data_IF_813474002974
#
_entry.id   IF_813474002974
#
_cell.length_a   1.000
_cell.length_b   1.000
_cell.length_c   1.000
_cell.angle_alpha   90.00
_cell.angle_beta   90.00
_cell.angle_gamma   90.00
#
_symmetry.space_group_name_H-M   'P 1'
#
loop_
_entity.id
_entity.type
_entity.pdbx_description
1 polymer ?
#
# COMPACT_ATOMS: atom_id res chain seq x y z
N UNK A 1 3.28 14.85 -10.31
CA UNK A 1 3.28 15.14 -11.18
C UNK A 1 1.55 15.01 -11.33
N UNK A 2 1.11 16.55 -11.24
CA UNK A 2 -0.83 15.71 -11.05
C UNK A 2 -1.67 16.12 -12.73
N UNK A 3 -2.08 15.06 -12.53
CA UNK A 3 -2.99 15.34 -14.03
C UNK A 3 -4.68 15.23 -14.10
N UNK A 4 -5.25 16.03 -14.33
CA UNK A 4 -6.62 16.82 -14.56
C UNK A 4 -7.37 15.85 -15.26
N UNK A 5 -7.93 14.47 -15.32
CA UNK A 5 -9.32 13.90 -15.87
C UNK A 5 -9.98 13.84 -15.42
N UNK A 6 -11.56 14.55 -16.17
CA UNK A 6 -13.06 14.59 -15.81
C UNK A 6 -12.89 14.97 -14.12
N UNK A 7 -11.86 16.21 -13.65
CA UNK A 7 -12.68 16.96 -12.49
C UNK A 7 -12.51 16.04 -11.54
N UNK A 8 -11.68 14.78 -11.68
CA UNK A 8 -11.23 14.14 -10.32
C UNK A 8 -9.46 14.58 -10.16
N UNK A 9 -8.85 15.26 -9.09
CA UNK A 9 -7.34 14.92 -9.04
C UNK A 9 -7.10 14.22 -8.61
N UNK A 10 -6.36 13.19 -9.34
CA UNK A 10 -5.68 12.46 -9.77
C UNK A 10 -4.18 12.74 -8.49
N UNK A 11 -4.21 12.29 -7.52
CA UNK A 11 -2.92 12.51 -6.91
C UNK A 11 -2.05 11.10 -7.14
N UNK A 12 -0.86 11.36 -7.67
CA UNK A 12 -0.35 10.19 -7.55
C UNK A 12 1.18 10.36 -6.13
N UNK A 13 1.31 9.06 -5.48
CA UNK A 13 2.14 9.51 -4.52
C UNK A 13 3.41 8.22 -4.68
N UNK A 14 4.37 8.60 -5.03
CA UNK A 14 5.33 7.06 -5.17
C UNK A 14 6.12 7.54 -3.42
N UNK A 15 6.83 6.60 -2.89
CA UNK A 15 7.60 6.37 -1.59
C UNK A 15 9.48 6.89 -2.25
N UNK A 16 9.54 7.50 -1.39
CA UNK A 16 11.11 8.10 -1.65
C UNK A 16 11.68 7.79 -0.96
N UNK A 17 11.78 7.04 0.29
CA UNK A 17 12.67 6.14 0.75
C UNK A 17 11.88 5.03 2.19
N UNK A 18 12.72 3.69 1.75
CA UNK A 18 11.89 2.88 2.08
C UNK A 18 12.51 2.62 3.89
N UNK A 19 11.64 2.37 4.95
CA UNK A 19 12.23 1.84 6.73
C UNK A 19 12.75 0.41 6.05
N UNK A 20 13.48 0.28 7.29
CA UNK A 20 14.46 -1.08 7.14
C UNK A 20 13.00 -2.16 7.92
N UNK A 21 12.22 -1.65 8.47
CA UNK A 21 10.78 -2.11 8.75
C UNK A 21 9.45 -1.81 7.89
N UNK A 22 8.70 -2.36 7.37
CA UNK A 22 7.62 -1.72 6.78
C UNK A 22 6.29 -2.27 7.21
N UNK A 23 5.32 -1.76 8.00
CA UNK A 23 4.22 -2.01 8.03
C UNK A 23 3.11 -1.58 7.36
N UNK A 24 2.08 -3.01 6.74
CA UNK A 24 0.86 -2.87 6.08
C UNK A 24 -0.36 -3.01 6.60
N UNK A 25 -1.26 -1.83 6.66
CA UNK A 25 -2.32 -1.75 7.30
C UNK A 25 -3.47 -2.50 6.62
N UNK A 26 -3.79 -3.37 6.08
CA UNK A 26 -5.07 -3.39 5.55
C UNK A 26 -6.38 -3.63 5.99
N UNK A 27 -7.10 -2.33 5.59
CA UNK A 27 -8.07 -1.61 6.48
C UNK A 27 -9.71 -2.33 5.90
N UNK A 28 -9.35 -3.14 6.72
CA UNK A 28 -10.97 -3.74 6.64
C UNK A 28 -12.45 -3.53 7.38
N UNK A 29 -11.94 -2.35 7.69
CA UNK A 29 -13.38 -1.47 8.59
C UNK A 29 -13.73 -0.49 8.03
N UNK A 30 -15.23 -0.53 7.35
CA UNK A 30 -15.44 0.59 6.83
C UNK A 30 -17.10 0.75 7.62
N UNK A 31 -17.15 2.37 7.62
CA UNK A 31 -18.64 2.48 8.10
C UNK A 31 -19.67 2.06 7.38
N UNK A 32 -20.66 1.47 7.48
CA UNK A 32 -21.96 1.29 7.11
C UNK A 32 -23.20 2.53 7.23
N UNK A 33 -23.88 2.87 6.40
CA UNK A 33 -24.59 3.96 6.83
C UNK A 33 -26.00 3.25 6.54
N UNK A 34 -26.02 1.99 6.44
CA UNK A 34 -27.48 1.36 6.20
C UNK A 34 -27.37 0.34 8.20
N UNK A 35 -26.53 0.19 8.68
CA UNK A 35 -26.33 -0.55 9.52
C UNK A 35 -25.90 0.79 11.21
N UNK A 36 -25.92 1.29 10.49
CA UNK A 36 -24.74 2.48 11.60
C UNK A 36 -23.89 1.94 12.70
N UNK A 37 -23.19 1.04 11.96
CA UNK A 37 -22.28 0.23 12.70
C UNK A 37 -20.93 -0.07 11.36
N UNK A 38 -19.75 0.13 11.64
CA UNK A 38 -18.54 -0.60 11.34
C UNK A 38 -18.76 -2.20 10.96
N UNK A 39 -18.68 -1.92 9.40
CA UNK A 39 -18.67 -3.37 9.20
C UNK A 39 -17.38 -3.84 8.55
N UNK A 40 -17.09 -5.23 8.70
CA UNK A 40 -15.70 -5.94 8.00
C UNK A 40 -15.80 -5.96 6.91
N UNK A 41 -15.17 -5.50 5.69
CA UNK A 41 -15.13 -6.16 4.30
C UNK A 41 -13.86 -7.52 4.42
N UNK A 42 -15.25 -8.56 4.25
CA UNK A 42 -14.60 -9.67 4.19
C UNK A 42 -14.07 -10.23 2.79
N UNK A 43 -13.91 -9.64 1.79
CA UNK A 43 -13.14 -9.84 1.06
C UNK A 43 -11.61 -10.62 1.08
N UNK A 44 -11.55 -11.73 0.17
CA UNK A 44 -10.44 -12.15 0.31
C UNK A 44 -9.40 -11.23 -0.37
N UNK A 45 -8.11 -11.28 0.50
CA UNK A 45 -6.56 -10.95 -0.36
C UNK A 45 -5.54 -11.78 0.06
N UNK A 46 -4.79 -12.03 -0.95
CA UNK A 46 -3.81 -12.79 -0.99
C UNK A 46 -2.55 -11.59 -0.87
N UNK A 47 -1.83 -12.08 0.03
CA UNK A 47 -0.02 -11.12 0.37
C UNK A 47 0.58 -12.27 -0.04
N UNK A 48 2.05 -11.59 -0.52
CA UNK A 48 2.97 -12.46 -1.27
C UNK A 48 3.85 -12.79 -0.09
N UNK A 49 4.51 -13.86 0.24
CA UNK A 49 6.23 -13.64 1.23
C UNK A 49 6.96 -12.95 1.07
N UNK A 50 7.37 -12.12 -0.55
CA UNK A 50 8.28 -11.53 -0.31
C UNK A 50 7.51 -10.26 -1.26
N UNK A 51 7.73 -9.64 -1.12
CA UNK A 51 7.42 -8.31 -1.19
C UNK A 51 7.82 -7.13 -2.38
N UNK A 52 7.79 -7.19 -3.23
CA UNK A 52 8.97 -6.25 -4.13
C UNK A 52 8.15 -5.04 -4.59
N UNK A 53 8.43 -3.77 -4.36
CA UNK A 53 7.81 -2.57 -4.10
C UNK A 53 8.47 -1.60 -4.88
N UNK A 54 9.15 -2.12 -5.85
CA UNK A 54 10.06 -0.86 -6.75
C UNK A 54 8.93 0.20 -7.60
N UNK A 55 8.14 -0.61 -8.34
CA UNK A 55 7.35 0.03 -8.97
C UNK A 55 6.70 0.80 -8.08
N UNK A 56 6.35 1.53 -7.13
CA UNK A 56 5.97 2.14 -5.83
C UNK A 56 6.82 2.91 -5.52
N UNK A 57 8.22 3.32 -5.37
CA UNK A 57 9.30 3.90 -5.23
C UNK A 57 9.22 5.17 -6.50
N UNK A 58 9.90 6.14 -5.54
CA UNK A 58 10.26 6.60 -6.63
C UNK A 58 11.63 6.58 -7.62
N UNK A 59 12.34 6.75 -8.46
CA UNK A 59 13.19 5.80 -9.90
C UNK A 59 14.45 6.20 -9.19
N UNK A 60 14.51 7.39 -8.36
CA UNK A 60 15.91 7.79 -7.92
C UNK A 60 16.64 6.89 -6.71
N UNK A 61 15.46 5.98 -6.40
CA UNK A 61 15.40 4.78 -4.70
C UNK A 61 15.73 3.63 -4.89
N UNK A 62 15.74 3.54 -6.66
CA UNK A 62 15.71 1.83 -7.08
C UNK A 62 16.98 1.30 -7.43
N UNK A 63 18.23 2.71 -7.89
CA UNK A 63 19.30 2.24 -8.08
C UNK A 63 20.36 1.97 -7.34
N UNK A 64 20.42 1.91 -6.13
CA UNK A 64 20.88 1.48 -4.77
C UNK A 64 20.21 0.21 -4.03
N UNK A 65 19.09 -0.45 -4.13
CA UNK A 65 18.87 -2.10 -3.98
C UNK A 65 17.47 -2.35 -4.65
N UNK A 66 17.57 -3.91 -4.89
CA UNK A 66 16.84 -4.90 -5.10
C UNK A 66 16.35 -4.80 -3.87
N UNK A 67 15.10 -4.51 -3.23
CA UNK A 67 14.88 -4.80 -2.01
C UNK A 67 13.57 -4.98 -1.64
N UNK A 68 13.59 -6.64 -0.94
CA UNK A 68 12.63 -7.36 -0.83
C UNK A 68 12.33 -7.67 0.40
N UNK A 69 10.97 -7.26 0.75
CA UNK A 69 11.17 -7.75 1.99
C UNK A 69 9.80 -9.43 2.64
N UNK A 70 11.17 -9.81 3.50
CA UNK A 70 10.67 -11.02 3.83
C UNK A 70 9.56 -10.48 5.05
N UNK A 71 8.36 -11.37 5.00
CA UNK A 71 7.17 -11.79 5.80
C UNK A 71 7.41 -12.64 7.72
N UNK A 72 8.12 -13.70 7.38
CA UNK A 72 8.36 -14.63 8.17
C UNK A 72 8.56 -14.50 9.56
N UNK A 73 9.09 -12.84 10.28
CA UNK A 73 9.61 -12.51 11.39
C UNK A 73 9.38 -11.97 12.40
N UNK A 74 7.64 -12.55 12.71
CA UNK A 74 7.12 -11.90 14.13
C UNK A 74 6.38 -13.49 14.60
N UNK A 75 7.12 -14.10 15.40
CA UNK A 75 6.64 -15.25 16.68
C UNK A 75 6.51 -14.32 17.68
#
# INVERSE_FOLDING_TARGET
LSQEIEGKFCIEQKISHLPPVLSIQIRRFRYSKNNKMPEKVCTRVNFPLILDVSDICLQETQITATTEYDTDGFA
#
